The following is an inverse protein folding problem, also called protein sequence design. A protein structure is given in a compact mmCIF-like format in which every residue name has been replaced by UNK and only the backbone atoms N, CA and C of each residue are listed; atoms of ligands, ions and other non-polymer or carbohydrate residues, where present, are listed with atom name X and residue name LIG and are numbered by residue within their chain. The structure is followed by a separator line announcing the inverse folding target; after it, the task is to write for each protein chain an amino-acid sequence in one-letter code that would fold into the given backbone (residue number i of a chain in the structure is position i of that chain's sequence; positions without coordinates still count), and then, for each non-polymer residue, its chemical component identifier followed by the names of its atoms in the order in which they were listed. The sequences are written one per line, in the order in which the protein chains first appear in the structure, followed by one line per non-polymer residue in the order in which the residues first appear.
data_IF_891003672372
#
_entry.id   IF_891003672372
#
_cell.length_a   1.000
_cell.length_b   1.000
_cell.length_c   1.000
_cell.angle_alpha   90.00
_cell.angle_beta   90.00
_cell.angle_gamma   90.00
#
_symmetry.space_group_name_H-M   'P 1'
#
loop_
_entity.id
_entity.type
_entity.pdbx_description
1 polymer ?
#
# COMPACT_ATOMS: atom_id res chain seq x y z
N UNK A 1 4.71 -8.43 -14.52
CA UNK A 1 2.91 -8.35 -14.30
C UNK A 1 2.84 -6.65 -13.54
N UNK A 2 2.04 -5.73 -13.54
CA UNK A 2 1.63 -4.72 -12.66
C UNK A 2 0.95 -5.16 -12.10
N UNK A 3 0.39 -4.27 -10.97
CA UNK A 3 -0.50 -4.25 -10.11
C UNK A 3 -0.88 -2.66 -9.53
N UNK A 4 -2.00 -2.35 -9.17
CA UNK A 4 -2.48 -1.17 -8.79
C UNK A 4 -3.33 -1.56 -7.58
N UNK A 5 -2.48 -0.88 -6.19
CA UNK A 5 -3.41 -0.96 -4.94
C UNK A 5 -4.20 0.49 -4.30
N UNK A 6 -5.08 0.41 -3.65
CA UNK A 6 -5.39 1.65 -3.29
C UNK A 6 -5.51 1.39 -1.33
N UNK A 7 -4.72 1.80 -1.09
CA UNK A 7 -4.57 1.40 0.65
C UNK A 7 -5.24 2.81 1.07
N UNK A 8 -6.51 2.60 2.40
CA UNK A 8 -6.62 3.08 3.28
C UNK A 8 -6.08 3.32 4.49
N UNK A 9 -5.85 4.22 5.56
CA UNK A 9 -5.14 3.86 6.38
C UNK A 9 -5.41 5.44 7.22
N UNK A 10 -5.05 4.64 9.02
CA UNK A 10 -5.46 6.03 9.56
C UNK A 10 -3.94 7.15 9.22
N UNK A 11 -4.20 8.47 9.61
CA UNK A 11 -3.09 9.45 9.28
C UNK A 11 -1.85 8.75 10.38
N UNK A 12 -1.29 8.21 9.85
CA UNK A 12 -0.22 7.91 11.24
C UNK A 12 1.24 8.30 10.08
N UNK A 13 1.91 8.69 10.93
CA UNK A 13 3.46 9.21 10.69
C UNK A 13 4.39 7.83 9.87
N UNK A 14 4.46 6.79 10.98
CA UNK A 14 4.87 5.20 10.76
C UNK A 14 4.39 4.64 9.10
N UNK A 15 2.91 5.23 8.53
CA UNK A 15 2.15 3.76 7.63
C UNK A 15 3.28 3.85 6.67
N UNK A 16 3.56 5.10 5.68
CA UNK A 16 4.05 5.09 4.66
C UNK A 16 5.23 4.09 4.69
N UNK A 17 6.22 4.50 5.60
CA UNK A 17 7.43 3.66 5.68
C UNK A 17 7.35 2.33 6.20
N UNK A 18 6.57 2.16 6.62
CA UNK A 18 6.07 0.27 7.28
C UNK A 18 5.70 -0.35 6.30
N UNK A 19 4.78 0.87 5.08
CA UNK A 19 4.26 0.00 3.68
C UNK A 19 5.25 -0.24 3.09
N UNK A 20 6.00 0.75 2.48
CA UNK A 20 7.26 0.77 2.14
C UNK A 20 8.14 -0.10 2.34
N UNK A 21 8.84 -0.45 3.02
CA UNK A 21 9.24 -1.62 3.81
C UNK A 21 8.58 -3.43 3.89
N UNK A 22 7.70 -3.68 3.90
CA UNK A 22 6.66 -4.40 4.06
C UNK A 22 6.58 -4.97 1.79
N UNK A 23 6.20 -3.79 1.05
CA UNK A 23 6.63 -4.09 -0.56
C UNK A 23 8.24 -4.87 -0.53
N UNK A 24 8.68 -3.55 -0.27
CA UNK A 24 10.16 -4.18 -0.47
C UNK A 24 10.91 -5.75 -0.21
N UNK A 25 9.99 -6.12 1.01
CA UNK A 25 10.22 -7.66 1.79
C UNK A 25 9.76 -8.51 0.91
N UNK A 26 8.60 -7.96 -0.19
CA UNK A 26 8.00 -8.89 -0.82
C UNK A 26 8.89 -8.78 -2.48
N UNK A 27 9.85 -8.22 -2.70
CA UNK A 27 10.25 -8.13 -3.78
C UNK A 27 9.47 -7.03 -4.50
N UNK A 28 8.89 -6.17 -4.43
CA UNK A 28 7.77 -5.39 -5.14
C UNK A 28 8.70 -4.26 -5.73
N UNK A 29 8.64 -3.90 -6.55
CA UNK A 29 9.01 -2.50 -7.34
C UNK A 29 7.99 -1.26 -7.49
N UNK A 30 7.90 -0.15 -6.91
CA UNK A 30 7.24 0.71 -6.94
C UNK A 30 7.22 1.91 -7.81
N UNK A 31 6.41 1.45 -8.95
CA UNK A 31 6.82 2.36 -10.08
C UNK A 31 6.20 4.11 -10.20
N UNK A 32 5.16 3.84 -9.20
CA UNK A 32 4.04 5.06 -8.53
C UNK A 32 3.66 4.99 -7.60
N UNK A 33 3.70 6.07 -6.83
CA UNK A 33 3.30 6.29 -5.52
C UNK A 33 2.66 7.55 -5.44
N UNK A 34 1.23 7.72 -4.60
CA UNK A 34 0.41 8.77 -4.74
C UNK A 34 -0.35 9.02 -3.58
N UNK A 35 0.18 9.97 -2.84
CA UNK A 35 -0.42 9.98 -1.19
C UNK A 35 -1.28 10.96 -1.42
N UNK A 36 -2.35 10.79 -0.14
CA UNK A 36 -3.51 12.19 0.04
C UNK A 36 -3.68 11.92 1.76
N UNK A 37 -3.25 12.93 2.10
CA UNK A 37 -3.32 13.18 3.49
C UNK A 37 -4.05 13.92 3.71
N UNK A 38 -5.24 13.27 4.72
CA UNK A 38 -6.46 14.11 5.30
C UNK A 38 -6.43 14.22 7.05
N UNK A 39 -6.86 15.27 7.63
CA UNK A 39 -6.96 15.31 9.22
C UNK A 39 -6.48 13.66 9.91
N UNK A 40 -7.55 12.99 9.64
CA UNK A 40 -7.30 11.63 10.15
C UNK A 40 -6.90 10.45 9.60
N UNK A 41 -6.93 10.58 8.31
CA UNK A 41 -7.16 9.21 7.20
C UNK A 41 -5.71 9.65 6.07
N UNK A 42 -5.51 8.61 5.94
CA UNK A 42 -4.16 8.49 4.39
C UNK A 42 -5.01 7.39 3.41
N UNK A 43 -4.46 8.24 2.12
CA UNK A 43 -4.98 7.32 0.94
C UNK A 43 -3.91 7.05 0.37
N UNK A 44 -3.13 5.99 -0.39
CA UNK A 44 -2.16 5.46 -1.02
C UNK A 44 -2.33 4.99 -2.11
N UNK A 45 -2.53 5.08 -3.20
CA UNK A 45 -2.30 4.48 -4.40
C UNK A 45 -1.21 4.44 -5.53
N UNK A 46 -1.29 3.34 -5.10
CA UNK A 46 0.65 2.75 -5.22
C UNK A 46 0.41 1.54 -6.88
N UNK A 47 1.61 1.93 -7.71
CA UNK A 47 1.42 0.99 -8.51
C UNK A 47 2.71 0.02 -8.85
N UNK A 48 2.76 -1.15 -8.45
CA UNK A 48 3.66 -1.80 -8.71
C UNK A 48 3.67 -3.34 -9.79
N UNK A 49 5.07 -3.37 -9.87
CA UNK A 49 6.04 -4.76 -10.86
C UNK A 49 6.36 -5.76 -10.08
N UNK A 50 6.17 -6.67 -10.50
CA UNK A 50 6.70 -7.97 -10.03
C UNK A 50 5.99 -8.30 -8.84
N UNK A 51 5.23 -8.50 -8.83
CA UNK A 51 3.91 -8.75 -7.45
C UNK A 51 3.11 -9.44 -7.71
N UNK A 52 2.18 -10.42 -6.86
CA UNK A 52 1.04 -10.39 -6.98
C UNK A 52 0.04 -9.92 -6.35
N UNK A 53 -0.83 -9.43 -6.96
CA UNK A 53 -0.99 -8.02 -6.31
C UNK A 53 -1.91 -8.37 -4.79
N UNK A 54 -3.31 -9.76 -5.03
CA UNK A 54 -3.34 -10.63 -3.75
C UNK A 54 -2.97 -10.91 -2.68
N UNK A 55 -1.55 -11.43 -3.07
CA UNK A 55 -0.75 -11.53 -1.86
C UNK A 55 -0.83 -10.23 -0.70
N UNK A 56 -0.40 -9.70 -1.81
CA UNK A 56 0.60 -8.05 -1.62
C UNK A 56 -0.74 -7.32 -0.64
N UNK A 57 -2.13 -7.34 -0.99
CA UNK A 57 -2.83 -6.79 -0.48
C UNK A 57 -3.39 -7.24 0.93
N UNK A 58 -3.18 -8.98 0.85
CA UNK A 58 -3.39 -9.74 2.07
C UNK A 58 -2.57 -8.85 2.81
N UNK A 59 -1.32 -9.07 3.19
CA UNK A 59 -0.29 -8.97 3.67
C UNK A 59 -0.11 -7.09 4.57
N UNK A 60 -0.66 -6.42 3.28
CA UNK A 60 -0.25 -4.48 3.56
C UNK A 60 -2.10 -4.61 4.49
N UNK A 61 -2.88 -5.67 4.23
CA UNK A 61 -4.00 -5.47 4.95
C UNK A 61 -3.94 -5.78 6.68
N UNK A 62 -2.90 -6.72 6.89
CA UNK A 62 -2.02 -7.06 8.24
C UNK A 62 -1.66 -5.80 9.20
N UNK A 63 -1.59 -4.80 8.16
CA UNK A 63 -0.88 -3.75 8.88
C UNK A 63 -1.55 -3.28 9.49
N UNK A 64 -0.80 -2.48 10.90
CA UNK A 64 -1.84 -1.92 12.27
C UNK A 64 -1.71 -0.46 11.52
N UNK A 65 -2.60 0.23 11.59
CA UNK A 65 -3.37 1.48 11.10
C UNK A 65 -3.71 1.44 9.67
N UNK A 66 -3.98 0.26 9.30
CA UNK A 66 -4.37 0.22 7.79
C UNK A 66 -5.76 -0.65 7.61
N UNK A 67 -6.81 0.49 7.07
CA UNK A 67 -7.96 -0.18 6.82
C UNK A 67 -8.60 -0.63 5.94
N UNK A 68 -8.16 -0.31 4.86
CA UNK A 68 -8.41 -0.94 3.92
C UNK A 68 -7.31 -1.28 2.82
N UNK A 69 -7.56 -2.74 2.02
CA UNK A 69 -6.32 -1.98 0.87
C UNK A 69 -7.53 -3.21 -0.56
N UNK A 70 -7.24 -2.44 -1.48
CA UNK A 70 -8.13 -2.91 -3.09
C UNK A 70 -7.68 -2.48 -3.76
N UNK A 71 -7.12 -3.64 -4.70
CA UNK A 71 -6.83 -4.43 -6.11
C UNK A 71 -7.67 -3.39 -7.38
N UNK A 72 -6.56 -2.37 -7.81
CA UNK A 72 -7.54 -1.99 -9.12
C UNK A 72 -6.91 -3.05 -10.27
N UNK A 73 -8.29 -3.78 -10.95
CA UNK A 73 -8.17 -4.00 -12.50
C UNK A 73 -7.41 -3.27 -13.66
#
# INVERSE_FOLDING_TARGET
MFARLLVTGQNDETLLPRILRVLSKQGAQVRSLKMDAEEDRLQLDIQLQDVVAAQVAKILSKQISVVSVNTVA
#
